data_IF_864371135115
#
_entry.id   IF_864371135115
#
_cell.length_a   1.000
_cell.length_b   1.000
_cell.length_c   1.000
_cell.angle_alpha   90.00
_cell.angle_beta   90.00
_cell.angle_gamma   90.00
#
_symmetry.space_group_name_H-M   'P 1'
#
loop_
_entity.id
_entity.type
_entity.pdbx_description
1 polymer ?
#
# COMPACT_ATOMS: atom_id res chain seq x y z
N UNK A 1 -34.47 10.89 -8.15
CA UNK A 1 -33.09 11.47 -8.02
C UNK A 1 -32.54 10.12 -7.17
N UNK A 2 -31.57 9.13 -7.60
CA UNK A 2 -30.48 8.22 -6.79
C UNK A 2 -29.47 8.92 -5.91
N UNK A 3 -29.04 8.69 -4.70
CA UNK A 3 -27.80 9.15 -4.46
C UNK A 3 -26.50 9.01 -4.86
N UNK A 4 -26.95 7.82 -6.34
CA UNK A 4 -25.62 7.96 -7.10
C UNK A 4 -25.35 8.87 -8.06
N UNK A 5 -26.63 9.46 -8.53
CA UNK A 5 -26.97 10.89 -9.31
C UNK A 5 -26.33 11.99 -8.65
N UNK A 6 -27.18 11.94 -7.61
CA UNK A 6 -26.45 13.57 -6.81
C UNK A 6 -25.51 13.43 -6.48
N UNK A 7 -24.31 12.42 -5.85
CA UNK A 7 -23.29 12.31 -6.19
C UNK A 7 -22.00 12.50 -7.15
N UNK A 8 -22.83 12.20 -8.16
CA UNK A 8 -21.74 12.47 -9.82
C UNK A 8 -22.39 13.96 -10.41
N UNK A 9 -23.19 14.29 -10.02
CA UNK A 9 -23.57 16.00 -9.88
C UNK A 9 -22.89 16.68 -9.23
N UNK A 10 -22.85 16.33 -8.07
CA UNK A 10 -21.61 17.50 -7.08
C UNK A 10 -20.66 16.63 -7.24
N UNK A 11 -20.04 15.76 -7.60
CA UNK A 11 -18.45 15.62 -8.19
C UNK A 11 -18.28 16.25 -9.31
N UNK A 12 -19.21 16.28 -10.34
CA UNK A 12 -18.87 17.16 -11.56
C UNK A 12 -18.93 18.68 -11.18
N UNK A 13 -19.89 18.98 -10.47
CA UNK A 13 -19.87 20.38 -9.96
C UNK A 13 -18.97 20.92 -9.05
N UNK A 14 -17.80 19.90 -7.98
CA UNK A 14 -17.05 20.31 -7.44
C UNK A 14 -15.57 20.67 -8.18
N UNK A 15 -15.17 19.29 -9.06
CA UNK A 15 -14.24 19.10 -9.93
C UNK A 15 -14.05 19.86 -11.40
N UNK A 16 -15.39 20.76 -11.86
CA UNK A 16 -15.33 21.64 -12.85
C UNK A 16 -14.19 22.66 -12.79
N UNK A 17 -14.32 23.34 -11.42
CA UNK A 17 -13.77 24.67 -11.09
C UNK A 17 -12.02 24.14 -10.78
N UNK A 18 -11.74 23.03 -11.04
CA UNK A 18 -9.96 21.97 -11.45
C UNK A 18 -9.86 21.58 -9.99
N UNK A 19 -8.61 20.79 -10.03
CA UNK A 19 -8.41 20.30 -8.78
C UNK A 19 -8.72 20.24 -7.61
N UNK A 20 -9.39 19.39 -6.95
CA UNK A 20 -9.77 19.39 -5.51
C UNK A 20 -9.10 18.50 -4.82
N UNK A 21 -8.48 18.92 -3.93
CA UNK A 21 -7.84 17.52 -2.22
C UNK A 21 -9.41 16.35 -1.78
N UNK A 22 -8.68 15.00 -1.93
CA UNK A 22 -9.99 14.35 -1.87
C UNK A 22 -10.80 14.33 -0.05
N UNK A 23 -10.08 15.06 0.56
CA UNK A 23 -10.25 15.47 1.85
C UNK A 23 -11.45 17.35 1.90
N UNK A 24 -11.32 17.47 0.90
CA UNK A 24 -12.37 18.58 0.33
C UNK A 24 -13.68 18.10 -0.22
N UNK A 25 -13.45 17.00 -1.39
CA UNK A 25 -14.36 16.58 -1.82
C UNK A 25 -15.58 15.58 -1.03
N UNK A 26 -14.81 15.12 0.26
CA UNK A 26 -15.31 14.05 0.94
C UNK A 26 -16.14 15.25 2.26
N UNK A 27 -15.30 16.24 2.15
CA UNK A 27 -16.46 17.21 3.23
C UNK A 27 -17.54 18.08 2.84
N UNK A 28 -17.15 18.16 1.69
CA UNK A 28 -18.61 18.94 0.64
C UNK A 28 -19.46 17.95 0.36
N UNK A 29 -19.22 16.31 0.40
CA UNK A 29 -20.23 15.29 0.11
C UNK A 29 -21.16 15.04 1.30
N UNK A 30 -19.87 15.11 2.77
CA UNK A 30 -20.71 14.81 3.68
C UNK A 30 -21.64 16.41 4.14
N UNK A 31 -21.25 17.29 3.41
CA UNK A 31 -21.92 18.60 3.94
C UNK A 31 -23.63 18.53 2.94
N UNK A 32 -23.55 17.82 2.03
CA UNK A 32 -24.65 17.15 1.10
C UNK A 32 -25.15 15.92 1.58
N UNK A 33 -25.24 15.56 2.80
CA UNK A 33 -25.72 13.80 3.03
C UNK A 33 -25.34 13.32 2.25
N UNK A 34 -24.22 13.28 1.32
CA UNK A 34 -23.83 11.77 0.51
C UNK A 34 -22.69 11.30 1.26
N UNK A 35 -23.29 9.57 1.11
CA UNK A 35 -22.20 8.73 1.83
C UNK A 35 -20.53 8.79 1.61
N UNK A 36 -19.79 8.76 1.61
CA UNK A 36 -18.58 8.47 1.11
C UNK A 36 -18.21 7.54 0.05
N UNK A 37 -18.98 6.43 0.42
CA UNK A 37 -19.27 5.22 -0.92
C UNK A 37 -20.05 5.19 -2.11
N UNK A 38 -21.01 6.15 -1.83
CA UNK A 38 -21.44 6.90 -3.13
C UNK A 38 -20.09 7.86 -4.12
N UNK A 39 -20.01 8.95 -3.18
CA UNK A 39 -18.60 9.35 -3.92
C UNK A 39 -17.47 8.72 -4.72
N UNK A 40 -17.10 7.73 -3.76
CA UNK A 40 -16.14 6.59 -4.72
C UNK A 40 -16.48 5.91 -5.78
N UNK A 41 -17.91 5.94 -5.86
CA UNK A 41 -18.46 5.07 -6.90
C UNK A 41 -18.89 5.99 -8.02
N UNK A 42 -19.35 6.89 -7.79
CA UNK A 42 -19.49 8.30 -8.83
C UNK A 42 -17.85 8.71 -9.51
N UNK A 43 -16.97 8.97 -8.33
CA UNK A 43 -15.32 8.98 -9.13
C UNK A 43 -15.18 7.82 -10.36
N UNK A 44 -15.22 6.55 -9.90
CA UNK A 44 -15.07 5.50 -10.99
C UNK A 44 -16.56 5.66 -12.16
N UNK A 45 -17.42 6.19 -12.00
CA UNK A 45 -18.47 6.16 -13.14
C UNK A 45 -18.01 7.62 -14.20
N UNK A 46 -17.93 8.71 -13.58
CA UNK A 46 -16.78 9.68 -14.50
C UNK A 46 -15.24 10.02 -14.25
N UNK A 47 -14.94 8.84 -14.43
CA UNK A 47 -13.64 8.41 -14.63
C UNK A 47 -12.28 9.59 -13.91
N UNK A 48 -12.30 9.81 -12.44
CA UNK A 48 -11.97 10.91 -12.26
C UNK A 48 -10.10 10.32 -11.97
N UNK A 49 -9.63 11.29 -12.50
CA UNK A 49 -8.20 10.60 -11.79
C UNK A 49 -7.66 11.30 -10.61
N UNK A 50 -7.19 10.38 -9.63
CA UNK A 50 -6.73 10.80 -8.35
C UNK A 50 -5.11 10.50 -8.38
N UNK A 51 -4.71 11.89 -8.64
CA UNK A 51 -2.75 11.85 -8.41
C UNK A 51 -2.30 12.16 -6.73
N UNK A 52 -1.88 11.48 -6.62
CA UNK A 52 -1.15 11.69 -5.07
C UNK A 52 0.04 13.00 -5.28
N UNK A 53 -0.15 13.98 -5.14
CA UNK A 53 0.54 14.71 -5.42
C UNK A 53 2.03 15.06 -4.15
N UNK A 54 1.80 14.86 -3.17
CA UNK A 54 3.01 14.48 -2.02
C UNK A 54 2.85 13.40 -0.91
N UNK A 55 3.69 13.15 -0.45
CA UNK A 55 4.06 12.14 1.17
C UNK A 55 3.36 12.59 1.96
N UNK A 56 2.76 14.01 2.20
CA UNK A 56 1.98 13.90 2.67
C UNK A 56 0.91 15.10 2.72
N UNK A 57 0.33 15.55 1.44
CA UNK A 57 -0.44 16.33 0.98
C UNK A 57 -1.45 15.50 0.77
N UNK A 58 -1.99 14.37 0.64
CA UNK A 58 -2.86 13.74 0.38
C UNK A 58 -3.42 13.26 -1.29
N UNK A 59 -4.75 13.01 -1.42
CA UNK A 59 -4.94 12.78 -2.87
C UNK A 59 -5.44 14.19 -3.22
N UNK A 60 -5.41 14.19 -4.65
CA UNK A 60 -5.76 15.37 -5.26
C UNK A 60 -6.81 14.69 -6.46
N UNK A 61 -7.82 14.85 -6.56
CA UNK A 61 -8.59 14.38 -7.71
C UNK A 61 -9.08 15.65 -8.76
N UNK A 62 -9.22 15.01 -10.29
CA UNK A 62 -9.23 15.74 -11.39
C UNK A 62 -10.26 14.89 -12.20
N UNK A 63 -10.87 15.92 -12.30
CA UNK A 63 -11.86 15.48 -13.85
C UNK A 63 -10.96 14.77 -14.90
N UNK A 64 -10.92 14.22 -16.09
CA UNK A 64 -10.15 14.17 -17.08
C UNK A 64 -11.43 15.67 -18.04
N UNK A 65 -10.84 16.38 -18.17
CA UNK A 65 -11.32 17.40 -18.92
C UNK A 65 -10.47 16.35 -20.66
N UNK A 66 -11.66 16.42 -21.54
CA UNK A 66 -11.63 16.02 -22.76
C UNK A 66 -10.89 17.02 -23.81
N UNK A 67 -9.03 17.07 -23.49
CA UNK A 67 -8.66 18.06 -24.62
C UNK A 67 -7.09 17.14 -24.55
N UNK A 68 -6.88 16.51 -25.28
CA UNK A 68 -6.00 15.92 -25.89
C UNK A 68 -4.95 16.22 -24.87
N UNK A 69 -4.25 15.40 -24.36
CA UNK A 69 -2.59 15.31 -24.23
C UNK A 69 -2.41 13.82 -23.81
N UNK A 70 -2.16 13.04 -24.51
CA UNK A 70 -1.14 11.61 -24.39
C UNK A 70 -0.27 11.55 -22.94
N UNK A 71 -0.92 11.55 -21.79
CA UNK A 71 -0.39 10.33 -20.83
C UNK A 71 -0.55 9.38 -20.57
N UNK A 72 -0.06 8.44 -20.92
CA UNK A 72 -0.42 6.52 -20.61
C UNK A 72 -0.54 6.48 -19.41
N UNK A 73 -2.30 6.58 -18.39
CA UNK A 73 -2.65 5.88 -17.35
C UNK A 73 -2.45 4.50 -17.66
N UNK A 74 -1.86 3.73 -17.23
CA UNK A 74 -2.02 2.20 -17.36
C UNK A 74 -3.18 1.87 -16.62
N UNK A 75 -3.91 1.23 -17.12
CA UNK A 75 -5.10 0.67 -16.47
C UNK A 75 -4.71 -0.10 -15.54
N UNK A 76 -4.51 0.26 -14.00
CA UNK A 76 -4.49 -1.15 -12.94
C UNK A 76 -5.61 -1.75 -12.80
N UNK A 77 -5.03 -3.22 -13.31
CA UNK A 77 -6.34 -4.31 -13.10
C UNK A 77 -7.38 -4.33 -11.98
N UNK A 78 -8.14 -4.72 -12.60
CA UNK A 78 -9.25 -5.10 -10.99
C UNK A 78 -8.93 -6.39 -9.79
N UNK A 79 -8.76 -6.36 -9.05
CA UNK A 79 -8.58 -7.14 -8.13
C UNK A 79 -10.06 -8.20 -7.95
N UNK A 80 -9.76 -9.06 -8.90
CA UNK A 80 -10.75 -9.65 -9.30
C UNK A 80 -10.75 -10.68 -9.50
N UNK A 81 -9.73 -12.35 -9.27
CA UNK A 81 -9.23 -13.76 -9.95
C UNK A 81 -8.66 -13.99 -11.48
N UNK A 82 -7.98 -14.28 -11.58
CA UNK A 82 -7.63 -15.71 -12.06
C UNK A 82 -6.26 -16.28 -11.92
N UNK A 83 -6.17 -17.45 -11.45
CA UNK A 83 -4.69 -18.16 -11.43
C UNK A 83 -4.03 -18.25 -12.68
N UNK A 84 -2.72 -18.01 -12.50
CA UNK A 84 -1.74 -19.15 -12.98
C UNK A 84 -1.15 -18.56 -14.58
N UNK A 85 0.22 -18.70 -13.73
CA UNK A 85 1.78 -19.01 -15.03
C UNK A 85 1.53 -17.93 -16.15
N UNK A 86 3.14 -17.47 -16.34
CA UNK A 86 4.23 -17.65 -17.01
C UNK A 86 5.22 -16.57 -16.94
N UNK A 87 6.42 -16.81 -16.80
CA UNK A 87 8.00 -16.26 -16.78
C UNK A 87 8.34 -14.98 -16.84
N UNK A 88 8.95 -14.28 -16.15
CA UNK A 88 10.07 -13.09 -15.89
C UNK A 88 11.20 -13.50 -17.33
N UNK A 89 11.81 -12.47 -17.35
CA UNK A 89 12.35 -11.58 -17.25
C UNK A 89 12.24 -9.91 -17.79
N UNK A 90 12.36 -8.58 -17.48
CA UNK A 90 13.24 -7.82 -17.94
C UNK A 90 13.86 -6.55 -16.86
N UNK A 91 15.02 -6.58 -16.81
CA UNK A 91 15.46 -6.41 -15.89
C UNK A 91 15.69 -4.84 -16.26
N UNK A 92 15.61 -3.58 -15.55
CA UNK A 92 16.19 -2.49 -14.85
C UNK A 92 16.45 -1.24 -15.88
N UNK A 93 16.26 0.12 -15.56
CA UNK A 93 17.21 0.42 -15.05
C UNK A 93 17.69 0.94 -13.64
N UNK A 94 18.74 0.70 -13.15
CA UNK A 94 19.89 0.73 -11.54
C UNK A 94 19.39 2.48 -11.58
N UNK A 95 18.86 2.71 -10.36
CA UNK A 95 19.48 3.17 -9.26
C UNK A 95 19.40 2.68 -7.92
N UNK A 96 20.81 2.98 -7.11
CA UNK A 96 21.00 1.65 -6.16
C UNK A 96 19.76 1.85 -4.87
N UNK A 97 19.27 0.65 -4.81
CA UNK A 97 18.18 0.59 -3.89
C UNK A 97 18.03 -0.56 -3.52
N UNK A 98 19.06 -1.51 -3.67
CA UNK A 98 19.18 -2.64 -2.93
C UNK A 98 19.06 -3.30 -1.44
N UNK A 99 18.91 -1.88 -0.65
CA UNK A 99 18.41 -1.72 0.63
C UNK A 99 16.77 -1.91 0.94
N UNK A 100 16.14 -0.60 0.02
CA UNK A 100 14.24 -0.87 -0.27
C UNK A 100 13.82 -2.15 0.04
N UNK A 101 14.26 -2.52 -1.40
CA UNK A 101 13.97 -4.10 -2.07
C UNK A 101 14.16 -5.09 -1.01
N UNK A 102 15.45 -5.22 0.40
CA UNK A 102 15.28 -6.15 1.32
C UNK A 102 14.60 -6.06 2.09
N UNK A 103 14.49 -4.65 2.65
CA UNK A 103 13.66 -4.30 3.65
C UNK A 103 11.84 -4.88 3.49
N UNK A 104 11.91 -4.61 2.51
CA UNK A 104 10.46 -4.78 1.21
C UNK A 104 10.01 -6.35 1.83
N UNK A 105 11.15 -6.58 1.61
CA UNK A 105 11.14 -8.18 1.20
C UNK A 105 10.76 -9.40 2.26
N UNK A 106 11.29 -8.72 3.50
CA UNK A 106 11.72 -8.72 5.21
C UNK A 106 10.29 -8.68 5.40
N UNK A 107 9.36 -7.49 5.30
CA UNK A 107 8.49 -6.90 6.17
C UNK A 107 7.52 -7.59 5.36
N UNK A 108 7.02 -7.96 3.92
CA UNK A 108 6.39 -9.10 3.27
C UNK A 108 6.11 -10.13 3.75
N UNK A 109 7.59 -11.01 4.40
CA UNK A 109 7.52 -12.12 4.40
C UNK A 109 6.89 -12.45 6.12
N UNK A 110 7.26 -11.37 7.06
CA UNK A 110 6.71 -11.23 8.28
C UNK A 110 5.50 -11.28 7.99
N UNK A 111 4.56 -10.29 7.00
CA UNK A 111 3.39 -10.03 7.35
C UNK A 111 2.51 -11.45 6.54
N UNK A 112 2.74 -12.09 5.70
CA UNK A 112 2.46 -13.37 5.43
C UNK A 112 2.42 -14.41 6.18
N UNK A 113 3.96 -14.47 7.31
CA UNK A 113 3.65 -15.48 7.93
C UNK A 113 2.48 -15.48 9.85
N UNK A 114 2.34 -13.87 9.98
CA UNK A 114 1.55 -13.81 10.82
C UNK A 114 -0.05 -13.94 10.29
N UNK A 115 -0.13 -13.76 9.20
CA UNK A 115 -1.66 -14.00 8.17
C UNK A 115 -1.96 -15.26 8.11
N UNK A 116 -1.25 -15.99 8.28
CA UNK A 116 -1.30 -17.44 8.69
C UNK A 116 -1.45 -17.92 9.90
N UNK A 117 -1.30 -16.75 10.89
CA UNK A 117 -2.02 -16.60 12.69
C UNK A 117 -3.12 -16.01 12.45
N UNK A 118 -3.48 -15.67 11.74
CA UNK A 118 -4.84 -14.42 11.61
C UNK A 118 -4.78 -13.03 12.33
N UNK A 119 -3.34 -13.06 12.37
CA UNK A 119 -3.06 -11.98 12.86
C UNK A 119 -2.45 -10.88 11.85
N UNK A 120 -2.54 -9.64 11.92
CA UNK A 120 -1.79 -8.36 11.61
C UNK A 120 -0.37 -8.58 12.26
N UNK A 121 1.38 -8.40 11.62
CA UNK A 121 2.13 -7.67 12.30
C UNK A 121 2.33 -6.16 11.79
N UNK A 122 2.39 -5.39 12.86
CA UNK A 122 2.64 -3.93 12.82
C UNK A 122 3.84 -3.81 12.09
N UNK A 123 4.64 -4.55 11.63
CA UNK A 123 5.78 -4.62 10.89
C UNK A 123 6.23 -3.68 9.34
N UNK A 124 6.69 -2.42 9.63
CA UNK A 124 7.08 -1.24 8.21
C UNK A 124 8.22 -1.51 7.45
N UNK A 125 8.10 -0.97 6.46
CA UNK A 125 9.12 -1.17 5.67
C UNK A 125 10.38 0.26 6.38
N UNK A 126 9.55 1.12 6.62
CA UNK A 126 10.07 2.20 7.07
C UNK A 126 10.47 2.21 8.37
N UNK A 127 10.08 1.04 9.59
CA UNK A 127 10.92 0.71 10.38
C UNK A 127 12.23 0.66 10.39
N UNK A 128 12.84 1.06 11.54
CA UNK A 128 14.51 1.54 11.24
C UNK A 128 15.15 0.36 11.44
N UNK A 129 14.42 -0.74 12.25
CA UNK A 129 14.95 -2.62 12.80
C UNK A 129 14.88 -3.41 11.48
N UNK A 130 13.95 -2.51 10.49
CA UNK A 130 13.73 -3.79 9.64
C UNK A 130 14.98 -3.67 8.20
N UNK A 131 15.10 -1.97 8.68
CA UNK A 131 16.47 -1.30 7.20
C UNK A 131 17.33 -2.01 7.70
N UNK A 132 18.01 -2.41 9.38
CA UNK A 132 18.49 -2.74 9.72
C UNK A 132 19.01 -3.92 9.32
N UNK A 133 18.17 -4.89 9.71
CA UNK A 133 18.12 -6.54 9.43
C UNK A 133 18.34 -6.62 8.29
N UNK A 134 18.16 -6.06 6.85
CA UNK A 134 18.30 -6.02 5.85
C UNK A 134 19.78 -5.55 5.54
N UNK A 135 20.23 -4.16 6.25
CA UNK A 135 21.73 -4.12 6.01
C UNK A 135 22.65 -5.38 6.60
N UNK A 136 22.19 -5.91 7.73
CA UNK A 136 23.14 -6.96 7.96
C UNK A 136 22.99 -8.52 7.23
N UNK A 137 22.35 -8.64 6.41
CA UNK A 137 22.08 -9.62 5.01
C UNK A 137 21.54 -11.05 6.12
N UNK A 138 20.14 -10.21 6.43
CA UNK A 138 19.99 -11.45 7.29
C UNK A 138 19.21 -12.26 6.08
N UNK A 139 19.08 -13.66 6.17
CA UNK A 139 18.84 -14.55 5.10
C UNK A 139 17.22 -15.35 5.62
N UNK A 140 16.38 -15.29 4.13
CA UNK A 140 15.29 -15.58 4.46
C UNK A 140 15.07 -17.30 5.58
N UNK A 141 15.80 -18.06 5.33
CA UNK A 141 15.68 -19.06 6.61
C UNK A 141 16.43 -18.65 8.27
N UNK A 142 16.90 -17.48 8.02
CA UNK A 142 17.18 -17.07 9.52
C UNK A 142 15.88 -16.62 10.27
N UNK A 143 15.32 -15.87 8.86
CA UNK A 143 14.45 -14.81 9.29
C UNK A 143 13.04 -15.44 9.94
N UNK A 144 12.97 -16.94 8.89
CA UNK A 144 12.10 -17.86 9.57
C UNK A 144 12.35 -18.67 10.72
N UNK A 145 13.95 -19.03 11.34
CA UNK A 145 13.78 -19.38 12.25
C UNK A 145 13.67 -18.42 13.42
N UNK A 146 13.80 -16.88 13.43
CA UNK A 146 13.99 -16.37 14.22
C UNK A 146 12.63 -15.96 14.21
N UNK A 147 11.31 -16.03 13.58
CA UNK A 147 9.78 -16.05 13.43
C UNK A 147 9.67 -17.31 14.41
N UNK A 148 10.12 -18.64 14.08
CA UNK A 148 9.42 -19.58 14.90
C UNK A 148 9.51 -19.63 16.50
N UNK A 149 10.91 -19.47 16.55
CA UNK A 149 11.08 -19.22 18.21
C UNK A 149 10.34 -17.76 18.63
N UNK A 150 10.19 -16.69 18.02
CA UNK A 150 9.58 -15.93 18.77
C UNK A 150 7.95 -16.58 18.90
N UNK A 151 7.41 -16.91 17.97
CA UNK A 151 5.96 -17.46 18.54
C UNK A 151 5.48 -18.75 19.54
N UNK A 152 6.96 -19.24 19.58
CA UNK A 152 7.03 -20.45 20.61
C UNK A 152 7.18 -19.50 22.05
N UNK A 153 8.15 -18.13 22.32
CA UNK A 153 8.05 -17.80 23.48
C UNK A 153 6.90 -16.39 23.74
N UNK A 154 6.28 -15.65 22.55
CA UNK A 154 4.98 -14.79 22.20
C UNK A 154 4.21 -14.74 21.56
N UNK A 155 2.80 -15.49 22.51
CA UNK A 155 1.55 -15.86 22.15
C UNK A 155 1.07 -14.70 21.83
N UNK A 156 1.58 -13.44 21.74
CA UNK A 156 1.16 -12.26 21.51
C UNK A 156 1.38 -11.24 20.04
N UNK A 157 1.08 -10.42 19.73
CA UNK A 157 1.41 -9.82 18.23
C UNK A 157 2.94 -9.61 18.53
N UNK A 158 3.65 -10.09 17.57
CA UNK A 158 5.03 -9.75 17.56
C UNK A 158 5.36 -8.27 16.48
N UNK A 159 5.50 -7.47 17.12
CA UNK A 159 6.84 -6.37 17.30
C UNK A 159 7.86 -6.16 16.38
N UNK A 160 8.68 -5.50 15.80
CA UNK A 160 9.42 -5.05 15.26
C UNK A 160 10.50 -5.05 16.24
N UNK A 161 9.93 -4.97 17.70
CA UNK A 161 11.48 -4.80 18.98
C UNK A 161 11.72 -6.37 19.61
N UNK A 162 10.14 -6.87 19.20
CA UNK A 162 10.30 -8.61 19.65
C UNK A 162 11.22 -9.33 18.54
N UNK A 163 10.57 -9.17 17.48
CA UNK A 163 11.94 -9.70 16.44
C UNK A 163 13.11 -10.22 16.13
N UNK A 164 13.34 -8.51 17.14
CA UNK A 164 14.60 -7.66 16.87
C UNK A 164 15.70 -8.57 18.00
N UNK A 165 14.82 -8.52 19.01
CA UNK A 165 15.77 -9.76 19.83
C UNK A 165 16.47 -11.36 19.12
N UNK A 166 15.41 -11.91 18.42
CA UNK A 166 15.28 -13.47 17.71
C UNK A 166 16.30 -12.93 16.70
N UNK A 167 16.00 -12.53 15.78
CA UNK A 167 17.15 -12.17 14.89
C UNK A 167 18.51 -11.92 15.32
N UNK A 168 18.75 -11.10 16.11
CA UNK A 168 19.83 -10.81 17.00
C UNK A 168 20.71 -12.34 17.15
N UNK A 169 19.52 -13.37 17.54
CA UNK A 169 20.03 -14.10 18.62
C UNK A 169 20.87 -15.78 17.22
N UNK A 170 19.85 -15.34 16.07
CA UNK A 170 20.34 -16.58 15.25
C UNK A 170 21.04 -15.92 14.22
N UNK A 171 21.36 -14.47 13.79
CA UNK A 171 22.59 -13.99 13.09
C UNK A 171 23.97 -13.95 14.42
N UNK A 172 23.99 -14.68 15.53
CA UNK A 172 24.81 -14.23 16.24
C UNK A 172 25.67 -16.03 16.17
N UNK A 173 24.62 -16.98 15.91
CA UNK A 173 24.54 -18.78 16.07
C UNK A 173 25.13 -18.90 14.47
N UNK A 174 24.65 -17.87 13.19
CA UNK A 174 25.30 -18.50 11.88
C UNK A 174 26.83 -17.49 11.74
N UNK A 175 27.04 -16.55 12.60
CA UNK A 175 28.09 -15.98 12.40
C UNK A 175 30.06 -16.84 13.01
#
# INVERSE_FOLDING_TARGET
>A
MSAADQAETLLADLLKDGPRSAGDVLAAAANAGISERSIQRASIALGVVKTRTALRSGWTWTLPTHADDEAEVTKAPSFGEALATIAAPVECPIVSMEMTDRAEVIAARLRKLEAGRGKRAPIYVADPRVQAWASAGISDPDLKEAYERATTDHTGMLTAGIMDKYISEVMKETA
#
